data_IF_503927703923
#
_entry.id   IF_503927703923
#
_cell.length_a   1.000
_cell.length_b   1.000
_cell.length_c   1.000
_cell.angle_alpha   90.00
_cell.angle_beta   90.00
_cell.angle_gamma   90.00
#
_symmetry.space_group_name_H-M   'P 1'
#
loop_
_entity.id
_entity.type
_entity.pdbx_description
1 polymer ?
#
# COMPACT_ATOMS: atom_id res chain seq x y z
N UNK A 1 58.83 -33.70 -14.24
CA UNK A 1 58.35 -34.97 -13.51
C UNK A 1 57.10 -35.33 -13.33
N UNK A 2 56.98 -36.86 -13.68
CA UNK A 2 55.83 -37.66 -13.94
C UNK A 2 55.04 -37.74 -12.38
N UNK A 3 53.69 -38.32 -12.16
CA UNK A 3 53.43 -39.50 -12.72
C UNK A 3 51.73 -38.99 -12.06
N UNK A 4 51.01 -39.24 -12.91
CA UNK A 4 49.87 -40.06 -13.42
C UNK A 4 49.11 -41.29 -12.50
N UNK A 5 48.13 -41.42 -11.98
CA UNK A 5 47.15 -42.52 -12.68
C UNK A 5 45.92 -42.86 -11.46
N UNK A 6 44.49 -42.87 -11.84
CA UNK A 6 43.44 -43.47 -11.55
C UNK A 6 43.56 -45.04 -12.11
N UNK A 7 42.23 -45.86 -11.74
CA UNK A 7 41.51 -46.24 -11.06
C UNK A 7 41.15 -47.63 -10.79
N UNK A 8 40.41 -48.19 -10.22
CA UNK A 8 39.32 -49.39 -10.18
C UNK A 8 38.11 -49.83 -10.39
N UNK A 9 37.29 -50.37 -10.70
CA UNK A 9 35.97 -51.04 -10.97
C UNK A 9 35.93 -52.39 -11.19
N UNK A 10 35.30 -52.90 -10.43
CA UNK A 10 34.21 -54.14 -10.83
C UNK A 10 34.25 -55.19 -9.91
N UNK A 11 32.76 -56.08 -10.08
CA UNK A 11 32.72 -57.34 -9.45
C UNK A 11 31.65 -57.92 -8.66
N UNK A 12 30.40 -57.83 -8.73
CA UNK A 12 29.53 -58.81 -9.54
C UNK A 12 29.25 -59.96 -8.56
N UNK A 13 27.88 -60.76 -8.38
CA UNK A 13 27.31 -61.94 -8.47
C UNK A 13 25.63 -62.03 -8.25
N UNK A 14 25.19 -62.31 -9.00
CA UNK A 14 23.49 -62.35 -8.66
C UNK A 14 23.04 -64.03 -9.01
N UNK A 15 22.10 -64.79 -8.26
CA UNK A 15 21.36 -65.95 -8.83
C UNK A 15 20.44 -66.41 -7.44
N UNK A 16 18.90 -66.37 -7.81
CA UNK A 16 18.08 -68.00 -8.23
C UNK A 16 17.99 -68.51 -6.79
N UNK A 17 16.60 -69.17 -6.27
CA UNK A 17 15.25 -69.20 -6.97
C UNK A 17 14.66 -69.86 -5.21
N UNK A 18 13.20 -69.56 -5.43
CA UNK A 18 12.33 -70.57 -5.21
C UNK A 18 10.92 -70.24 -4.52
N UNK A 19 9.95 -70.70 -5.58
CA UNK A 19 8.25 -70.82 -5.41
C UNK A 19 8.06 -71.68 -4.36
N UNK A 20 7.15 -72.02 -3.52
CA UNK A 20 5.44 -72.74 -3.67
C UNK A 20 4.95 -71.70 -2.61
N UNK A 21 3.69 -72.46 -2.50
CA UNK A 21 2.34 -71.58 -2.65
C UNK A 21 1.29 -71.73 -1.47
N UNK A 22 0.38 -70.81 -1.13
CA UNK A 22 -1.28 -70.87 -0.36
C UNK A 22 -1.44 -71.23 1.14
N UNK A 23 -2.39 -70.60 1.31
CA UNK A 23 -2.94 -70.93 2.06
C UNK A 23 -3.66 -69.62 3.49
N UNK A 24 -4.82 -69.24 3.00
CA UNK A 24 -5.61 -68.46 3.60
C UNK A 24 -6.05 -68.85 5.14
N UNK A 25 -6.08 -67.35 5.92
CA UNK A 25 -7.40 -68.03 6.98
C UNK A 25 -7.97 -66.70 6.83
N UNK A 26 -9.65 -66.38 6.82
CA UNK A 26 -10.53 -65.81 7.10
C UNK A 26 -10.02 -65.18 8.62
N UNK A 27 -9.96 -64.15 8.93
CA UNK A 27 -10.67 -63.69 10.48
C UNK A 27 -11.51 -62.71 10.00
N UNK A 28 -13.11 -62.53 10.29
CA UNK A 28 -13.93 -61.87 10.38
C UNK A 28 -13.37 -61.02 11.60
N UNK A 29 -13.01 -59.54 11.26
CA UNK A 29 -12.87 -58.37 12.36
C UNK A 29 -14.27 -57.40 12.48
N UNK A 30 -15.12 -57.43 13.33
CA UNK A 30 -16.09 -57.14 13.31
C UNK A 30 -15.74 -54.92 13.18
N UNK A 31 -17.01 -54.43 12.56
CA UNK A 31 -16.82 -52.88 12.33
C UNK A 31 -16.49 -52.42 13.93
N UNK A 32 -15.58 -51.88 14.21
CA UNK A 32 -15.26 -50.34 14.67
C UNK A 32 -14.78 -49.52 14.21
N UNK A 33 -15.64 -48.40 13.59
CA UNK A 33 -15.24 -47.64 12.92
C UNK A 33 -14.25 -46.51 13.57
N UNK A 34 -13.04 -46.25 12.41
CA UNK A 34 -12.35 -44.75 13.04
C UNK A 34 -13.26 -44.05 12.53
N UNK A 35 -13.07 -42.90 14.34
CA UNK A 35 -14.05 -41.83 14.54
C UNK A 35 -13.29 -40.90 13.51
N UNK A 36 -13.97 -40.35 12.49
CA UNK A 36 -13.43 -38.91 11.57
C UNK A 36 -12.60 -37.71 12.99
N UNK A 37 -11.94 -38.16 13.42
CA UNK A 37 -10.64 -37.06 14.03
C UNK A 37 -9.85 -36.41 12.92
N UNK A 38 -10.14 -35.32 12.09
CA UNK A 38 -9.23 -34.64 11.64
C UNK A 38 -9.45 -33.79 9.61
N UNK A 39 -10.67 -33.30 9.84
CA UNK A 39 -11.17 -32.47 8.54
C UNK A 39 -11.65 -31.41 8.35
N UNK A 40 -11.61 -30.65 9.73
CA UNK A 40 -12.61 -29.90 10.14
C UNK A 40 -12.31 -28.01 9.85
N UNK A 41 -10.83 -27.66 9.62
CA UNK A 41 -10.33 -26.96 9.77
C UNK A 41 -9.64 -26.39 8.08
N UNK A 42 -9.65 -27.52 7.11
CA UNK A 42 -9.25 -26.87 5.82
C UNK A 42 -10.97 -26.69 4.99
N UNK A 43 -11.75 -27.39 5.41
CA UNK A 43 -13.12 -26.80 4.51
C UNK A 43 -13.77 -26.02 4.55
N UNK A 44 -13.69 -25.49 5.81
CA UNK A 44 -14.04 -24.16 6.57
C UNK A 44 -13.21 -22.86 5.83
N UNK A 45 -11.73 -22.82 5.91
CA UNK A 45 -10.86 -22.34 5.27
C UNK A 45 -11.90 -21.69 4.06
N UNK A 46 -11.61 -23.11 3.15
CA UNK A 46 -11.81 -22.66 1.71
C UNK A 46 -13.02 -22.24 1.11
N UNK A 47 -13.90 -22.64 2.35
CA UNK A 47 -15.59 -21.47 2.25
C UNK A 47 -15.40 -20.48 2.55
N UNK A 48 -15.03 -19.77 3.61
CA UNK A 48 -14.86 -18.08 3.68
C UNK A 48 -14.01 -17.68 2.24
N UNK A 49 -12.76 -18.11 2.08
CA UNK A 49 -12.44 -17.75 0.63
C UNK A 49 -13.01 -17.71 -0.62
N UNK A 50 -13.87 -18.53 -0.74
CA UNK A 50 -14.81 -18.73 -1.87
C UNK A 50 -15.87 -17.74 -1.75
N UNK A 51 -16.25 -17.23 -0.56
CA UNK A 51 -17.08 -15.96 0.12
C UNK A 51 -16.84 -14.57 -0.72
N UNK A 52 -15.77 -14.88 0.00
CA UNK A 52 -14.61 -13.26 -0.24
C UNK A 52 -14.30 -13.50 -1.75
N UNK A 53 -14.13 -14.18 -2.69
CA UNK A 53 -13.80 -14.30 -4.06
C UNK A 53 -14.97 -13.73 -4.71
N UNK A 54 -16.22 -14.06 -4.18
CA UNK A 54 -17.51 -13.84 -4.82
C UNK A 54 -17.60 -11.90 -4.32
N UNK A 55 -17.39 -11.49 -3.60
CA UNK A 55 -17.78 -9.94 -3.14
C UNK A 55 -16.22 -9.54 -3.49
N UNK A 56 -15.58 -10.02 -3.71
CA UNK A 56 -14.16 -9.17 -4.61
C UNK A 56 -14.55 -9.07 -6.32
N UNK A 57 -15.74 -10.04 -6.47
CA UNK A 57 -15.89 -10.27 -8.12
C UNK A 57 -16.69 -8.89 -8.02
N UNK A 58 -17.86 -8.41 -7.24
CA UNK A 58 -18.66 -7.28 -7.23
C UNK A 58 -18.11 -6.09 -7.02
N UNK A 59 -17.26 -5.86 -5.93
CA UNK A 59 -16.52 -5.17 -5.36
C UNK A 59 -14.91 -4.98 -5.58
N UNK A 60 -14.70 -3.76 -6.10
CA UNK A 60 -13.11 -3.70 -5.85
C UNK A 60 -12.01 -3.73 -5.08
N UNK A 61 -11.34 -4.40 -4.76
CA UNK A 61 -10.60 -4.15 -3.71
C UNK A 61 -9.19 -2.88 -4.66
N UNK A 62 -8.97 -2.28 -3.41
CA UNK A 62 -8.61 -1.05 -3.40
C UNK A 62 -6.97 -1.26 -2.53
N UNK A 63 -6.12 -1.16 -2.91
CA UNK A 63 -4.80 -0.77 -1.97
C UNK A 63 -4.62 0.63 -1.96
N UNK A 64 -4.39 1.20 -0.83
CA UNK A 64 -4.08 2.44 -1.07
C UNK A 64 -2.42 3.02 -1.54
N UNK A 65 -1.76 1.82 -1.54
CA UNK A 65 0.14 2.31 -1.62
C UNK A 65 1.09 0.91 -2.05
N UNK A 66 1.81 1.21 -3.03
CA UNK A 66 2.53 0.45 -3.25
C UNK A 66 3.72 0.74 -3.99
N UNK A 67 5.10 0.51 -4.09
CA UNK A 67 6.14 0.76 -4.38
C UNK A 67 6.94 0.17 -5.12
N UNK A 68 6.33 -0.82 -6.05
CA UNK A 68 6.70 -1.52 -7.21
C UNK A 68 7.64 -0.02 -8.13
N UNK A 69 7.12 1.22 -8.67
CA UNK A 69 7.54 2.27 -9.50
C UNK A 69 8.90 2.36 -8.55
N UNK A 70 9.51 2.79 -7.29
CA UNK A 70 10.45 2.91 -6.83
C UNK A 70 11.33 1.28 -6.97
N UNK A 71 10.84 0.02 -7.26
CA UNK A 71 11.65 -0.47 -7.52
C UNK A 71 12.27 -0.86 -8.48
N UNK A 72 11.04 -0.44 -9.74
CA UNK A 72 11.31 -0.31 -11.23
C UNK A 72 12.69 0.51 -10.93
N UNK A 73 12.32 1.92 -10.55
CA UNK A 73 13.79 2.98 -10.30
C UNK A 73 15.06 2.34 -10.12
N UNK A 74 15.00 1.45 -8.82
CA UNK A 74 16.31 0.91 -8.36
C UNK A 74 16.81 0.21 -8.99
N UNK A 75 16.38 -0.84 -9.78
CA UNK A 75 17.25 -1.90 -10.00
C UNK A 75 17.08 -1.76 -11.65
N UNK A 76 16.33 -1.08 -12.38
CA UNK A 76 16.25 -1.00 -13.98
C UNK A 76 16.72 0.63 -14.27
N UNK A 77 16.69 1.46 -13.36
CA UNK A 77 16.56 3.26 -13.74
C UNK A 77 15.38 3.65 -14.81
N UNK A 78 14.39 3.06 -14.22
CA UNK A 78 13.43 3.04 -15.02
C UNK A 78 12.59 2.68 -16.57
N UNK A 79 13.91 1.48 -16.82
CA UNK A 79 13.65 0.88 -18.31
C UNK A 79 12.82 0.30 -18.26
N UNK A 80 11.41 0.33 -18.78
CA UNK A 80 10.68 -0.72 -19.07
C UNK A 80 10.77 -1.64 -19.55
N UNK A 81 11.87 -1.60 -21.01
CA UNK A 81 12.21 -2.72 -21.99
C UNK A 81 12.86 -3.96 -20.95
N UNK A 82 12.77 -3.50 -19.80
CA UNK A 82 13.97 -4.78 -19.33
C UNK A 82 12.73 -5.44 -18.22
N UNK A 83 11.68 -4.71 -18.27
CA UNK A 83 10.89 -4.96 -16.69
C UNK A 83 9.20 -5.99 -17.47
N UNK A 84 9.37 -6.81 -17.15
CA UNK A 84 8.90 -8.16 -17.43
C UNK A 84 7.43 -8.34 -16.08
N UNK A 85 6.78 -7.51 -16.53
CA UNK A 85 5.87 -7.30 -15.26
C UNK A 85 4.87 -7.87 -15.60
N UNK A 86 4.39 -8.93 -16.94
CA UNK A 86 3.51 -9.86 -16.98
C UNK A 86 4.04 -11.64 -16.84
N UNK A 87 5.56 -11.26 -16.10
CA UNK A 87 6.07 -12.61 -15.79
C UNK A 87 5.84 -13.09 -14.08
N UNK A 88 6.09 -14.08 -13.56
CA UNK A 88 6.70 -14.37 -12.18
C UNK A 88 7.90 -13.77 -11.87
N UNK A 89 7.87 -12.41 -11.30
CA UNK A 89 8.81 -11.80 -10.76
C UNK A 89 9.90 -12.38 -9.42
N UNK A 90 9.13 -13.40 -8.72
CA UNK A 90 9.88 -14.81 -7.94
C UNK A 90 10.92 -15.39 -8.44
N UNK A 91 10.99 -15.42 -10.00
CA UNK A 91 11.89 -16.18 -10.59
C UNK A 91 12.48 -15.24 -11.40
N UNK A 92 12.81 -13.97 -11.56
CA UNK A 92 13.34 -13.11 -12.42
C UNK A 92 14.19 -12.46 -11.72
N UNK A 93 15.60 -12.45 -11.95
CA UNK A 93 17.07 -11.55 -11.29
C UNK A 93 16.38 -9.99 -12.21
N UNK A 94 16.43 -9.03 -10.99
CA UNK A 94 16.97 -8.79 -9.68
C UNK A 94 16.17 -9.32 -8.45
N UNK A 95 14.90 -9.52 -8.69
CA UNK A 95 14.05 -9.42 -7.82
C UNK A 95 13.42 -10.88 -7.07
N UNK A 96 14.08 -11.97 -8.13
CA UNK A 96 14.42 -12.99 -6.92
C UNK A 96 14.97 -13.04 -5.97
N UNK A 97 15.74 -12.47 -6.01
CA UNK A 97 16.84 -12.45 -4.61
C UNK A 97 16.31 -11.39 -3.33
N UNK A 98 15.40 -10.47 -4.65
CA UNK A 98 14.61 -9.09 -3.51
C UNK A 98 14.07 -9.35 -2.38
N UNK A 99 14.33 -8.62 -0.99
CA UNK A 99 13.50 -9.05 -0.42
C UNK A 99 12.11 -7.53 -0.84
N UNK A 100 11.99 -6.79 -1.55
CA UNK A 100 11.43 -5.83 -2.51
C UNK A 100 10.69 -6.49 -3.11
N UNK A 101 10.06 -7.67 -3.38
CA UNK A 101 9.99 -7.85 -4.38
C UNK A 101 7.80 -8.89 -4.56
N UNK A 102 7.32 -8.33 -4.29
CA UNK A 102 5.84 -8.44 -3.60
C UNK A 102 4.62 -8.27 -4.79
N UNK A 103 5.05 -7.75 -5.92
CA UNK A 103 4.21 -7.30 -6.72
C UNK A 103 4.35 -7.75 -8.32
N UNK A 104 4.07 -8.18 -9.06
CA UNK A 104 3.73 -8.85 -10.28
C UNK A 104 2.17 -8.81 -10.96
N UNK A 105 1.73 -9.16 -12.08
CA UNK A 105 0.83 -8.83 -12.61
C UNK A 105 -0.21 -10.10 -12.56
N UNK A 106 0.64 -11.51 -11.88
CA UNK A 106 -0.02 -12.65 -11.96
C UNK A 106 -0.61 -12.35 -10.41
N UNK A 107 0.26 -11.80 -9.51
CA UNK A 107 -0.28 -12.32 -8.04
C UNK A 107 -1.29 -11.31 -7.64
N UNK A 108 -1.33 -9.89 -8.90
CA UNK A 108 -1.93 -9.34 -8.32
C UNK A 108 -3.74 -9.53 -8.88
N UNK A 109 -3.61 -10.39 -9.87
CA UNK A 109 -4.74 -10.83 -9.82
C UNK A 109 -5.20 -12.24 -9.60
N UNK A 110 -4.30 -13.07 -8.92
CA UNK A 110 -5.01 -14.38 -7.82
C UNK A 110 -5.26 -13.36 -6.52
N UNK A 111 -4.43 -12.39 -6.04
CA UNK A 111 -5.25 -11.50 -4.44
C UNK A 111 -6.07 -10.71 -5.10
N UNK A 112 -7.06 -10.39 -6.31
CA UNK A 112 -8.25 -10.00 -7.36
C UNK A 112 -8.04 -8.67 -6.75
N UNK A 113 -6.91 -7.43 -7.09
CA UNK A 113 -6.53 -6.39 -6.47
C UNK A 113 -6.94 -5.98 -8.12
N UNK A 114 -8.04 -4.84 -7.90
CA UNK A 114 -8.62 -4.34 -8.61
C UNK A 114 -8.31 -2.84 -9.13
N UNK A 115 -8.31 -2.27 -8.16
CA UNK A 115 -7.12 -0.97 -7.91
C UNK A 115 -6.22 -0.73 -7.01
N UNK A 116 -5.32 -0.20 -7.97
CA UNK A 116 -3.87 0.06 -7.03
C UNK A 116 -3.61 1.36 -7.13
N UNK A 117 -3.47 2.38 -6.06
CA UNK A 117 -2.15 3.50 -5.46
C UNK A 117 -0.93 3.16 -5.93
N UNK A 118 0.00 3.40 -6.97
CA UNK A 118 1.25 3.38 -7.03
C UNK A 118 1.87 4.57 -6.72
N UNK A 119 2.76 4.43 -6.07
CA UNK A 119 3.15 5.24 -5.28
C UNK A 119 4.30 5.80 -6.09
N UNK A 120 4.47 6.77 -6.42
CA UNK A 120 5.62 7.98 -6.88
C UNK A 120 6.27 9.00 -5.97
N UNK A 121 7.37 7.84 -5.19
CA UNK A 121 8.03 8.32 -4.91
C UNK A 121 9.43 8.96 -4.39
N UNK A 122 10.18 9.82 -4.26
CA UNK A 122 11.12 10.50 -4.70
C UNK A 122 11.95 10.39 -2.95
N UNK A 123 13.18 9.84 -2.85
CA UNK A 123 13.63 10.26 -1.48
C UNK A 123 13.94 11.26 -1.08
N UNK A 124 13.75 11.67 0.67
CA UNK A 124 13.88 12.43 1.17
C UNK A 124 15.12 13.53 1.16
N UNK A 125 16.08 12.48 0.61
CA UNK A 125 17.61 13.21 0.05
C UNK A 125 17.69 14.42 -0.83
N UNK A 126 16.53 14.01 -1.54
CA UNK A 126 16.94 14.63 -3.02
C UNK A 126 15.88 15.74 -2.61
N UNK A 127 15.46 16.02 -1.52
CA UNK A 127 14.32 17.87 -0.91
C UNK A 127 15.73 18.75 -0.94
N UNK A 128 14.92 20.12 -1.52
CA UNK A 128 16.08 20.96 -1.86
C UNK A 128 17.15 20.63 -3.00
N UNK A 129 17.20 19.53 -3.95
CA UNK A 129 17.62 19.06 -5.20
C UNK A 129 16.69 18.82 -6.23
N UNK A 130 16.21 17.69 -6.31
CA UNK A 130 15.95 17.34 -7.46
C UNK A 130 14.81 16.82 -7.29
N UNK A 131 13.81 16.50 -6.13
CA UNK A 131 12.84 15.94 -6.07
C UNK A 131 11.54 15.88 -6.85
N UNK A 132 11.39 17.75 -7.31
CA UNK A 132 10.39 17.96 -8.63
C UNK A 132 10.69 16.71 -9.49
N UNK A 133 11.72 16.74 -10.49
CA UNK A 133 12.38 15.90 -11.34
C UNK A 133 12.10 14.55 -11.09
N UNK A 134 12.97 13.92 -9.40
CA UNK A 134 12.39 12.31 -9.44
C UNK A 134 11.01 12.20 -9.64
N UNK A 135 10.30 13.07 -8.46
CA UNK A 135 8.84 12.37 -8.93
C UNK A 135 8.15 12.83 -10.12
N UNK A 136 8.17 13.53 -11.30
CA UNK A 136 8.13 13.77 -12.36
C UNK A 136 8.61 12.40 -13.23
N UNK A 137 9.77 11.78 -13.13
CA UNK A 137 9.99 10.75 -13.70
C UNK A 137 9.46 9.51 -12.96
N UNK A 138 9.17 9.70 -11.86
CA UNK A 138 8.03 8.45 -11.60
C UNK A 138 7.07 8.34 -11.59
N UNK A 139 6.36 9.66 -12.04
CA UNK A 139 5.08 9.81 -12.59
C UNK A 139 4.64 9.11 -14.16
N UNK A 140 5.69 9.52 -14.76
CA UNK A 140 6.04 9.10 -15.83
C UNK A 140 6.37 7.68 -16.19
N UNK A 141 6.95 7.27 -15.27
CA UNK A 141 6.86 5.94 -14.95
C UNK A 141 5.79 5.02 -14.76
N UNK A 142 5.22 5.16 -14.22
CA UNK A 142 3.51 4.42 -13.59
C UNK A 142 2.96 4.67 -14.98
N UNK A 143 2.68 5.75 -15.25
CA UNK A 143 1.76 5.83 -16.53
C UNK A 143 2.67 5.26 -18.00
N UNK A 144 3.82 4.91 -18.45
CA UNK A 144 4.33 4.54 -19.50
C UNK A 144 4.18 2.67 -18.88
N UNK A 145 4.40 2.60 -18.06
CA UNK A 145 3.64 1.17 -17.42
C UNK A 145 2.61 0.44 -17.26
N UNK A 146 1.40 1.39 -17.17
CA UNK A 146 0.30 1.33 -17.22
C UNK A 146 0.28 1.48 -18.82
N UNK A 147 0.34 2.11 -20.10
CA UNK A 147 0.40 2.05 -21.32
C UNK A 147 0.97 0.54 -21.61
N UNK A 148 2.01 0.18 -21.05
CA UNK A 148 2.75 -1.15 -21.98
C UNK A 148 1.78 -2.60 -21.69
N UNK A 149 0.85 -2.42 -20.50
CA UNK A 149 -0.34 -3.07 -20.29
C UNK A 149 -1.69 -2.94 -20.55
N UNK A 150 -2.14 -2.65 -21.46
CA UNK A 150 -3.49 -1.86 -21.63
C UNK A 150 -4.52 -2.74 -21.49
N UNK A 151 -4.27 -4.44 -22.09
CA UNK A 151 -4.94 -5.57 -21.39
C UNK A 151 -5.57 -5.96 -20.08
N UNK A 152 -4.44 -5.24 -19.61
CA UNK A 152 -4.92 -5.76 -18.08
C UNK A 152 -4.62 -4.49 -16.94
N UNK A 153 -4.41 -3.43 -17.31
CA UNK A 153 -4.53 -2.23 -17.21
C UNK A 153 -4.96 -0.62 -17.34
N UNK A 154 -5.79 -0.06 -16.68
CA UNK A 154 -6.02 1.52 -17.08
C UNK A 154 -5.71 2.72 -16.36
N UNK A 155 -5.22 3.79 -16.37
CA UNK A 155 -4.95 4.87 -15.72
C UNK A 155 -6.32 5.49 -15.71
N UNK A 156 -6.29 5.25 -14.40
CA UNK A 156 -7.81 6.33 -14.07
C UNK A 156 -7.29 7.56 -12.80
N UNK A 157 -8.40 8.33 -12.54
CA UNK A 157 -8.05 9.51 -11.88
C UNK A 157 -9.30 10.38 -11.14
N UNK A 158 -10.38 9.43 -11.15
CA UNK A 158 -11.77 9.31 -10.49
C UNK A 158 -12.43 8.19 -9.86
N UNK A 159 -13.23 8.00 -8.88
CA UNK A 159 -13.61 6.97 -8.37
C UNK A 159 -14.79 6.21 -9.70
N UNK A 160 -15.27 6.65 -10.06
CA UNK A 160 -16.19 6.30 -11.18
C UNK A 160 -15.61 5.56 -12.20
N UNK A 161 -14.03 5.88 -12.49
CA UNK A 161 -13.04 5.41 -12.91
C UNK A 161 -12.38 3.99 -12.46
N UNK A 162 -12.45 4.04 -11.20
CA UNK A 162 -12.15 2.87 -10.53
C UNK A 162 -13.21 1.81 -10.51
N UNK A 163 -14.31 2.13 -10.28
CA UNK A 163 -15.97 1.14 -11.11
C UNK A 163 -16.00 0.48 -11.92
N UNK A 164 -15.80 1.93 -12.82
CA UNK A 164 -15.93 1.47 -14.50
C UNK A 164 -14.83 0.22 -15.11
N UNK A 165 -13.28 0.63 -14.81
CA UNK A 165 -12.17 -0.10 -14.65
C UNK A 165 -12.59 -1.60 -13.82
N UNK A 166 -13.00 -1.74 -12.87
CA UNK A 166 -13.67 -2.78 -12.68
C UNK A 166 -14.45 -4.02 -13.17
N UNK A 167 -15.14 -3.53 -13.65
CA UNK A 167 -15.99 -3.82 -14.50
C UNK A 167 -15.88 -4.40 -16.02
N UNK A 168 -14.62 -3.81 -16.58
CA UNK A 168 -13.64 -4.82 -17.71
C UNK A 168 -12.97 -5.72 -17.01
N UNK A 169 -12.78 -5.98 -15.78
CA UNK A 169 -11.35 -6.75 -15.49
C UNK A 169 -9.99 -6.45 -15.36
N UNK A 170 -10.32 -5.24 -15.58
CA UNK A 170 -8.60 -4.57 -15.49
C UNK A 170 -8.24 -3.91 -14.40
N UNK A 171 -7.24 -3.52 -14.11
CA UNK A 171 -6.84 -2.78 -12.68
C UNK A 171 -6.50 -1.71 -12.62
N UNK A 172 -7.39 -1.02 -12.44
CA UNK A 172 -7.03 0.29 -12.40
C UNK A 172 -6.42 0.89 -11.09
N UNK A 173 -5.39 1.88 -12.06
CA UNK A 173 -3.81 1.85 -11.67
C UNK A 173 -4.33 3.95 -11.40
N UNK A 174 -4.10 4.00 -10.15
CA UNK A 174 -3.68 5.63 -9.93
C UNK A 174 -2.35 5.97 -9.07
N UNK A 175 -2.33 7.15 -9.27
CA UNK A 175 -0.99 7.86 -8.80
C UNK A 175 -1.49 8.49 -7.41
N UNK A 176 -0.30 8.08 -6.55
CA UNK A 176 -0.18 8.88 -5.18
C UNK A 176 1.19 9.37 -4.75
N UNK A 177 1.86 10.43 -4.82
CA UNK A 177 2.76 11.16 -4.65
C UNK A 177 3.01 11.00 -3.02
N UNK A 178 4.35 10.56 -2.87
CA UNK A 178 4.52 10.09 -1.53
C UNK A 178 5.46 11.34 -1.06
N UNK A 179 5.15 11.99 -0.61
CA UNK A 179 6.28 12.97 0.62
C UNK A 179 6.10 14.21 -0.06
N UNK A 180 5.60 15.39 0.78
CA UNK A 180 5.48 16.94 0.37
C UNK A 180 6.60 17.83 -0.36
N UNK A 181 8.21 17.18 -0.31
CA UNK A 181 9.38 17.43 -0.54
C UNK A 181 9.23 17.74 -1.69
N UNK A 182 8.55 16.49 -2.59
CA UNK A 182 7.81 16.20 -4.23
C UNK A 182 7.33 17.69 -4.80
N UNK A 183 6.85 18.80 -3.83
CA UNK A 183 6.48 19.87 -4.47
C UNK A 183 7.09 20.77 -4.54
N UNK A 184 8.38 20.68 -4.06
CA UNK A 184 9.46 22.13 -4.21
C UNK A 184 8.74 23.40 -3.29
N UNK A 185 7.66 22.92 -2.76
CA UNK A 185 6.68 23.98 -2.09
C UNK A 185 6.44 25.27 -2.82
N UNK A 186 5.88 24.46 -3.81
CA UNK A 186 5.09 25.11 -5.05
C UNK A 186 4.04 24.43 -4.96
N UNK A 187 2.63 25.61 -5.37
CA UNK A 187 1.25 25.31 -5.16
C UNK A 187 1.08 24.91 -6.90
N UNK A 188 2.07 25.73 -7.56
CA UNK A 188 1.99 25.12 -9.11
C UNK A 188 2.71 23.58 -9.44
N UNK A 189 3.42 23.31 -8.55
CA UNK A 189 3.92 22.04 -8.93
C UNK A 189 3.08 21.12 -8.46
N UNK A 190 2.08 21.57 -7.51
CA UNK A 190 0.87 20.44 -7.22
C UNK A 190 -0.02 20.53 -8.11
N UNK A 191 -0.47 21.60 -8.33
CA UNK A 191 -1.37 21.92 -9.11
C UNK A 191 -0.99 21.08 -10.94
N UNK A 192 0.28 20.88 -11.08
CA UNK A 192 0.96 20.10 -12.29
C UNK A 192 0.82 18.10 -11.96
N UNK A 193 1.07 18.20 -11.06
CA UNK A 193 0.79 16.58 -10.32
C UNK A 193 -0.59 16.27 -10.89
N UNK A 194 -1.57 16.94 -10.18
CA UNK A 194 -2.93 16.92 -10.15
C UNK A 194 -3.45 16.87 -11.40
N UNK A 195 -2.62 17.52 -12.21
CA UNK A 195 -2.75 17.54 -14.02
C UNK A 195 -1.85 16.32 -14.67
N UNK A 196 -1.30 15.72 -14.06
CA UNK A 196 -0.64 14.57 -14.85
C UNK A 196 -0.89 13.26 -14.29
N UNK A 197 -2.03 13.27 -13.10
CA UNK A 197 -3.08 12.23 -12.86
C UNK A 197 -2.34 11.70 -11.09
N UNK A 198 -1.89 12.54 -10.91
CA UNK A 198 -1.60 12.37 -9.05
C UNK A 198 -3.02 12.34 -8.12
N UNK A 199 -3.55 11.71 -7.64
CA UNK A 199 -4.79 11.77 -6.43
C UNK A 199 -4.78 11.73 -5.60
N UNK A 200 -3.69 10.99 -4.99
CA UNK A 200 -3.00 12.22 -3.47
C UNK A 200 -1.81 12.32 -3.02
N UNK A 201 -1.66 13.46 -2.57
CA UNK A 201 -0.25 13.91 -1.55
C UNK A 201 -0.09 13.39 -0.49
N UNK A 202 0.55 12.62 -0.18
CA UNK A 202 1.55 12.38 1.51
C UNK A 202 2.29 13.67 1.84
N UNK A 203 1.81 14.46 2.80
CA UNK A 203 1.85 15.56 3.45
C UNK A 203 3.53 15.71 3.37
N UNK A 204 3.74 14.42 4.12
CA UNK A 204 5.68 14.36 4.76
C UNK A 204 5.77 13.12 3.90
N UNK A 205 7.12 12.84 4.22
CA UNK A 205 7.78 11.27 4.09
C UNK A 205 8.72 11.25 5.45
N UNK A 206 9.43 10.46 5.48
CA UNK A 206 10.56 10.33 6.77
C UNK A 206 10.74 10.90 7.13
N UNK A 207 11.27 12.96 6.52
CA UNK A 207 11.29 14.27 7.13
C UNK A 207 11.05 15.22 6.91
N UNK A 208 10.55 16.27 7.54
CA UNK A 208 10.04 17.56 7.58
C UNK A 208 9.80 18.15 6.67
N UNK A 209 9.27 19.05 5.82
CA UNK A 209 9.24 20.35 4.46
C UNK A 209 9.38 21.06 5.43
N UNK A 210 9.64 22.28 4.60
CA UNK A 210 9.72 23.82 5.39
C UNK A 210 8.11 24.34 6.30
N UNK A 211 7.09 22.89 5.21
CA UNK A 211 5.30 22.83 5.69
C UNK A 211 4.89 22.71 6.66
N UNK A 212 5.58 21.38 6.73
CA UNK A 212 4.47 19.85 7.55
C UNK A 212 6.36 19.18 8.63
N UNK A 213 5.55 18.81 9.66
CA UNK A 213 6.46 18.15 10.06
C UNK A 213 6.07 16.46 10.28
N UNK A 214 6.75 15.96 9.81
CA UNK A 214 6.86 14.43 9.45
C UNK A 214 6.65 13.59 11.39
N UNK A 215 6.47 12.59 11.26
CA UNK A 215 6.07 11.44 12.40
C UNK A 215 7.47 10.93 13.27
N UNK A 216 8.73 11.52 12.53
CA UNK A 216 10.22 11.46 13.53
C UNK A 216 9.83 12.43 14.79
N UNK A 217 9.28 13.19 14.26
CA UNK A 217 9.31 14.30 15.56
C UNK A 217 8.20 14.02 17.00
N UNK A 218 7.59 12.60 16.62
CA UNK A 218 6.73 12.14 17.76
C UNK A 218 7.69 10.99 18.44
N UNK A 219 8.54 10.71 17.96
CA UNK A 219 9.56 9.76 18.65
C UNK A 219 10.60 10.29 20.08
N UNK A 220 10.90 9.21 20.45
CA UNK A 220 11.51 9.79 22.43
C UNK A 220 12.60 10.62 21.74
N UNK A 221 12.68 11.75 22.28
CA UNK A 221 13.58 12.94 22.64
C UNK A 221 14.33 13.42 21.16
N UNK A 222 13.10 13.42 20.15
CA UNK A 222 12.82 14.68 18.94
C UNK A 222 11.99 15.86 19.25
N UNK A 223 12.12 16.63 18.79
CA UNK A 223 11.10 17.94 18.52
C UNK A 223 10.90 18.37 17.53
N UNK A 224 9.39 18.96 17.62
CA UNK A 224 9.07 19.56 15.94
C UNK A 224 9.92 20.53 15.41
N UNK A 225 9.94 20.87 14.11
CA UNK A 225 10.74 21.79 13.44
C UNK A 225 9.50 23.15 13.32
N UNK A 226 8.04 22.57 13.46
CA UNK A 226 6.78 23.94 12.96
C UNK A 226 5.94 23.64 14.03
N UNK A 227 5.42 22.84 14.77
CA UNK A 227 4.55 22.06 15.48
C UNK A 227 3.21 21.87 14.84
N UNK A 228 3.50 21.02 13.59
CA UNK A 228 1.93 20.62 12.49
C UNK A 228 2.22 21.24 11.29
N UNK A 229 1.13 21.72 10.77
CA UNK A 229 1.20 22.53 9.78
C UNK A 229 1.85 23.89 10.07
N UNK A 230 2.54 24.92 8.75
CA UNK A 230 2.83 26.12 8.76
C UNK A 230 1.51 26.77 8.22
N UNK A 231 1.28 27.98 8.14
CA UNK A 231 0.54 28.74 7.63
C UNK A 231 0.62 28.64 5.64
N UNK A 232 1.54 28.26 5.69
CA UNK A 232 1.70 27.88 4.03
C UNK A 232 1.09 26.25 3.86
N UNK A 233 1.52 25.59 4.90
CA UNK A 233 1.09 24.20 4.77
C UNK A 233 -0.59 23.83 4.81
N UNK A 234 -1.28 24.91 5.35
CA UNK A 234 -2.36 25.23 5.33
C UNK A 234 -2.86 25.28 4.08
N UNK A 235 -2.66 26.19 3.56
CA UNK A 235 -2.70 26.83 2.00
C UNK A 235 -2.74 25.39 0.93
N UNK A 236 -1.50 24.73 1.10
CA UNK A 236 -1.10 23.15 0.60
C UNK A 236 -2.41 22.32 0.47
N UNK A 237 -2.62 21.94 1.85
CA UNK A 237 -4.23 21.56 2.07
C UNK A 237 -5.40 22.22 1.37
N UNK A 238 -5.44 23.60 1.70
CA UNK A 238 -6.87 23.95 0.64
C UNK A 238 -6.89 24.07 -0.42
N UNK A 239 -5.85 23.87 -1.23
CA UNK A 239 -5.45 23.93 -2.74
C UNK A 239 -5.65 22.37 -3.21
N UNK A 240 -5.47 21.64 -2.31
CA UNK A 240 -5.75 19.73 -2.37
C UNK A 240 -7.04 19.61 -2.47
N UNK A 241 -7.81 20.65 -1.31
CA UNK A 241 -9.45 20.30 -1.43
C UNK A 241 -10.26 21.23 -2.72
N UNK A 242 -9.50 22.36 -3.22
CA UNK A 242 -9.62 22.74 -3.99
C UNK A 242 -9.66 21.93 -5.81
N UNK A 243 -8.74 21.10 -5.53
CA UNK A 243 -8.29 20.13 -6.47
C UNK A 243 -9.25 19.05 -6.79
N UNK A 244 -9.35 18.74 -5.47
CA UNK A 244 -10.08 17.06 -5.13
C UNK A 244 -9.25 16.39 -5.24
N UNK A 245 -7.98 16.98 -4.97
CA UNK A 245 -6.39 15.78 -4.59
C UNK A 245 -6.45 15.44 -2.96
N UNK A 246 -7.05 13.83 -2.67
CA UNK A 246 -7.17 13.68 -1.60
C UNK A 246 -5.57 13.96 -0.74
N UNK A 247 -5.76 14.66 0.53
CA UNK A 247 -4.80 14.58 1.53
C UNK A 247 -4.80 13.64 2.10
N UNK A 248 -2.86 13.02 2.01
CA UNK A 248 -2.70 11.53 2.98
C UNK A 248 -2.06 11.79 4.06
N UNK A 249 -2.24 11.30 4.92
CA UNK A 249 -1.39 11.67 6.55
C UNK A 249 -0.87 10.56 6.44
N UNK A 250 -0.38 9.81 5.86
CA UNK A 250 0.90 8.75 6.07
C UNK A 250 2.21 9.64 6.58
N UNK A 251 2.75 8.46 7.15
CA UNK A 251 4.51 9.69 7.61
C UNK A 251 4.41 10.83 8.25
N UNK A 252 3.29 11.58 8.33
CA UNK A 252 3.24 12.73 9.37
C UNK A 252 3.24 13.50 10.48
N UNK A 253 3.76 14.08 11.46
CA UNK A 253 3.28 13.43 13.26
C UNK A 253 1.99 13.82 13.36
N UNK A 254 1.85 13.77 14.34
CA UNK A 254 0.31 13.70 15.49
C UNK A 254 -0.26 15.30 15.63
N UNK A 255 0.93 16.11 15.49
CA UNK A 255 0.51 17.92 15.32
C UNK A 255 -0.20 18.35 14.19
N UNK A 256 0.42 17.20 12.78
CA UNK A 256 0.32 17.82 11.65
C UNK A 256 -0.93 17.03 11.05
N UNK A 257 -1.45 15.85 11.55
CA UNK A 257 -2.02 15.29 11.43
C UNK A 257 -3.28 16.16 12.14
N UNK A 258 -3.34 16.57 13.05
CA UNK A 258 -4.43 17.36 13.74
C UNK A 258 -4.50 18.88 13.19
N UNK A 259 -3.72 19.40 12.71
CA UNK A 259 -4.04 20.44 11.91
C UNK A 259 -4.54 20.53 10.33
N UNK A 260 -4.34 19.38 9.94
CA UNK A 260 -4.43 18.76 8.58
C UNK A 260 -6.30 18.85 8.84
N UNK A 261 -6.36 17.94 9.84
CA UNK A 261 -8.05 17.78 10.04
C UNK A 261 -8.94 18.68 10.30
N UNK A 262 -8.51 19.88 11.30
CA UNK A 262 -8.83 21.26 10.72
C UNK A 262 -8.73 21.83 10.02
N UNK A 263 -7.79 21.89 9.09
CA UNK A 263 -7.88 23.14 7.88
C UNK A 263 -8.93 21.93 6.83
N UNK A 264 -8.74 21.05 6.37
CA UNK A 264 -9.29 20.15 5.26
C UNK A 264 -11.09 20.41 5.52
N UNK A 265 -11.65 20.35 4.23
CA UNK A 265 -12.82 20.64 4.09
C UNK A 265 -13.44 19.40 3.45
N UNK A 266 -12.89 18.12 3.36
CA UNK A 266 -12.77 16.90 2.78
C UNK A 266 -12.50 16.13 3.46
N UNK A 267 -12.79 14.93 3.17
CA UNK A 267 -11.85 13.37 3.75
C UNK A 267 -10.93 13.36 3.48
N UNK A 268 -9.93 12.73 4.95
CA UNK A 268 -8.58 12.56 4.53
C UNK A 268 -7.86 10.73 4.71
N UNK A 269 -7.00 10.86 4.20
CA UNK A 269 -6.80 9.49 4.43
C UNK A 269 -5.43 8.85 4.97
N UNK A 270 -5.21 8.16 5.58
CA UNK A 270 -3.79 7.53 6.09
C UNK A 270 -3.76 6.29 4.59
N UNK A 271 -2.96 6.77 3.72
CA UNK A 271 -2.71 5.43 2.52
C UNK A 271 -2.40 4.21 3.21
N UNK A 272 -1.35 4.14 4.25
CA UNK A 272 -0.23 3.21 4.76
C UNK A 272 -0.44 3.09 6.03
N UNK A 273 -1.51 3.05 7.04
CA UNK A 273 -0.92 3.55 8.59
C UNK A 273 -1.69 2.58 9.41
N UNK A 274 -0.86 2.56 10.58
CA UNK A 274 -1.68 0.97 11.31
C UNK A 274 -2.34 1.32 12.68
N UNK A 275 -2.89 0.97 13.73
CA UNK A 275 -3.40 1.39 14.84
C UNK A 275 -2.00 1.67 16.12
N UNK A 276 -2.31 2.65 16.76
CA UNK A 276 -1.26 2.87 17.46
C UNK A 276 -0.69 2.12 19.00
N UNK A 277 -2.09 1.58 19.13
CA UNK A 277 -2.64 1.10 20.45
C UNK A 277 -2.53 0.14 20.41
N UNK A 278 -1.85 -0.69 19.87
CA UNK A 278 -1.77 -2.02 19.13
C UNK A 278 -0.06 -2.11 18.89
N UNK A 279 0.65 -1.46 18.02
CA UNK A 279 1.48 -0.87 18.10
C UNK A 279 2.26 0.41 18.16
N UNK A 280 3.21 0.52 19.30
CA UNK A 280 3.82 2.11 19.36
C UNK A 280 4.52 2.45 19.07
N UNK A 281 4.54 2.67 16.99
CA UNK A 281 4.71 3.21 16.71
C UNK A 281 4.60 4.56 16.03
N UNK A 282 5.71 5.49 16.20
CA UNK A 282 5.09 6.98 15.43
C UNK A 282 4.32 7.10 14.16
N UNK A 283 4.86 5.79 13.14
CA UNK A 283 4.46 5.90 12.13
C UNK A 283 2.43 5.48 12.00
N UNK A 284 2.50 5.13 13.52
CA UNK A 284 0.71 4.59 13.64
C UNK A 284 -0.33 5.64 13.92
N UNK A 285 -1.21 5.33 13.77
CA UNK A 285 -2.28 6.68 14.43
C UNK A 285 -3.02 6.05 15.92
N UNK A 286 -2.55 7.36 16.57
CA UNK A 286 -3.62 7.49 17.81
C UNK A 286 -4.70 7.17 18.03
N UNK A 287 -5.33 7.00 18.97
CA UNK A 287 -6.97 6.57 19.17
C UNK A 287 -7.49 8.22 18.96
N UNK A 288 -6.84 9.27 19.73
CA UNK A 288 -7.58 10.28 19.48
C UNK A 288 -7.96 10.62 18.04
N UNK A 289 -6.83 10.33 17.37
CA UNK A 289 -6.88 10.85 16.00
C UNK A 289 -7.58 10.15 15.06
N UNK A 290 -8.12 8.58 15.43
CA UNK A 290 -9.12 7.73 14.69
C UNK A 290 -10.53 7.96 14.88
N UNK A 291 -10.66 8.85 15.98
CA UNK A 291 -11.82 9.20 16.81
C UNK A 291 -11.87 11.19 15.38
N UNK A 292 -11.12 11.54 15.56
CA UNK A 292 -11.28 12.51 14.38
C UNK A 292 -11.35 12.23 13.16
N UNK A 293 -10.93 11.43 12.53
CA UNK A 293 -11.21 10.56 11.21
C UNK A 293 -12.38 9.89 10.77
N UNK A 294 -12.87 9.47 12.14
CA UNK A 294 -14.55 9.37 12.01
C UNK A 294 -15.45 10.31 12.07
N UNK A 295 -14.78 11.53 12.54
CA UNK A 295 -15.65 12.78 12.26
C UNK A 295 -15.66 13.60 10.85
N UNK A 296 -14.42 13.21 10.36
CA UNK A 296 -13.69 13.88 9.20
C UNK A 296 -14.69 13.22 8.30
N UNK A 297 -15.19 11.89 8.04
CA UNK A 297 -15.79 11.35 6.92
C UNK A 297 -13.85 10.29 6.84
N UNK A 298 -13.34 10.15 7.11
CA UNK A 298 -11.91 9.67 6.68
C UNK A 298 -11.62 8.43 6.75
N UNK A 299 -10.52 8.07 6.15
CA UNK A 299 -10.06 6.45 5.93
C UNK A 299 -8.66 6.53 6.46
N UNK A 300 -8.52 5.22 7.31
CA UNK A 300 -7.36 4.40 7.66
C UNK A 300 -7.06 3.31 7.08
N UNK A 301 -6.14 2.98 5.60
CA UNK A 301 -5.16 1.94 5.19
C UNK A 301 -4.58 1.18 5.70
N UNK A 302 -4.75 0.29 6.08
CA UNK A 302 -3.93 -0.64 6.98
C UNK A 302 -2.77 -0.72 6.33
N UNK A 303 -1.81 -0.32 7.14
CA UNK A 303 -0.05 -0.91 6.51
C UNK A 303 0.14 -2.27 7.62
N UNK A 304 1.12 -3.21 6.67
CA UNK A 304 1.47 -4.45 6.60
C UNK A 304 2.91 -4.56 7.42
N UNK A 305 3.73 -3.69 7.48
CA UNK A 305 5.17 -3.59 8.06
C UNK A 305 4.68 -4.16 9.37
N UNK A 306 6.27 -5.69 9.52
CA UNK A 306 5.75 -5.80 11.12
C UNK A 306 6.31 -4.88 12.32
N UNK A 307 7.11 -3.69 11.75
CA UNK A 307 7.68 -2.82 12.66
C UNK A 307 6.39 -1.85 12.70
N UNK A 308 5.29 -1.98 12.28
CA UNK A 308 4.10 -0.86 12.67
C UNK A 308 2.75 -2.26 12.98
N UNK A 309 3.37 -2.78 12.91
CA UNK A 309 1.75 -3.76 12.99
C UNK A 309 2.20 -4.82 14.29
N UNK A 310 3.23 -5.57 14.56
CA UNK A 310 3.62 -6.11 16.21
C UNK A 310 4.89 -5.21 16.53
N UNK A 311 5.04 -4.57 16.11
CA UNK A 311 6.15 -3.70 16.88
C UNK A 311 7.91 -4.45 16.91
N UNK A 312 7.84 -5.20 16.12
CA UNK A 312 9.09 -6.05 16.15
C UNK A 312 9.66 -6.63 14.45
N UNK A 313 10.25 -7.20 14.43
CA UNK A 313 11.02 -8.14 13.21
C UNK A 313 10.02 -9.03 12.48
N UNK A 314 8.92 -9.66 13.52
CA UNK A 314 8.34 -10.44 13.06
C UNK A 314 6.91 -10.39 13.15
N UNK A 315 5.97 -10.66 12.12
CA UNK A 315 4.08 -10.31 12.29
C UNK A 315 3.31 -11.45 11.59
N UNK A 316 2.43 -11.63 11.75
CA UNK A 316 1.60 -12.46 10.98
C UNK A 316 0.04 -11.67 10.44
N UNK A 317 -0.91 -12.30 9.98
CA UNK A 317 -1.48 -12.05 9.87
C UNK A 317 -2.75 -11.70 10.66
N UNK A 318 -2.75 -12.38 11.54
CA UNK A 318 -3.92 -11.85 12.82
C UNK A 318 -3.53 -10.81 13.69
N UNK A 319 -1.89 -10.64 13.40
CA UNK A 319 -1.58 -8.94 13.92
C UNK A 319 -2.32 -7.99 12.84
N UNK A 320 -2.04 -8.36 11.72
CA UNK A 320 -2.75 -7.31 10.33
C UNK A 320 -4.56 -6.80 11.40
N UNK A 321 -5.29 -8.25 11.35
CA UNK A 321 -6.35 -8.46 11.83
C UNK A 321 -6.79 -7.49 13.00
N UNK A 322 -5.91 -7.55 13.86
CA UNK A 322 -5.66 -6.99 15.39
C UNK A 322 -6.10 -6.01 15.04
N UNK A 323 -5.31 -5.35 14.18
CA UNK A 323 -5.37 -3.60 13.61
C UNK A 323 -6.35 -3.17 13.13
N UNK A 324 -7.25 -3.56 11.92
CA UNK A 324 -7.98 -3.63 11.14
C UNK A 324 -9.24 -3.65 12.15
N UNK A 325 -9.21 -4.88 13.26
CA UNK A 325 -10.56 -4.86 14.40
C UNK A 325 -10.41 -3.33 14.96
N UNK A 326 -9.65 -2.74 15.37
CA UNK A 326 -9.28 -2.27 16.86
C UNK A 326 -9.42 -0.35 15.84
N UNK A 327 -8.99 -0.54 14.37
CA UNK A 327 -9.48 0.81 13.77
C UNK A 327 -11.07 0.66 13.32
N UNK A 328 -11.40 -0.62 13.50
CA UNK A 328 -13.05 -0.56 13.02
C UNK A 328 -13.43 -0.18 14.21
N UNK A 329 -13.44 -0.91 15.71
CA UNK A 329 -14.23 -0.50 17.01
C UNK A 329 -14.10 0.95 17.19
N UNK A 330 -12.88 1.53 17.13
CA UNK A 330 -12.13 3.35 17.08
C UNK A 330 -12.84 4.33 17.04
N UNK A 331 -13.08 4.25 15.62
CA UNK A 331 -12.99 5.31 14.30
C UNK A 331 -14.75 4.34 13.49
N UNK A 332 -15.07 2.95 14.13
CA UNK A 332 -15.96 2.58 13.06
C UNK A 332 -15.34 2.03 11.37
N UNK A 333 -16.35 1.10 10.92
CA UNK A 333 -16.49 0.37 9.53
C UNK A 333 -16.26 0.98 8.68
N UNK A 334 -17.02 2.25 8.45
CA UNK A 334 -16.60 3.09 7.39
C UNK A 334 -15.59 3.55 7.15
N UNK A 335 -14.37 3.48 8.52
CA UNK A 335 -13.32 4.42 8.40
C UNK A 335 -11.90 3.68 8.24
N UNK A 336 -12.38 2.15 7.73
CA UNK A 336 -11.01 1.03 7.91
C UNK A 336 -11.22 0.94 6.53
N UNK A 337 -9.31 0.84 5.75
CA UNK A 337 -9.21 0.26 3.99
C UNK A 337 -7.74 -0.77 4.15
N UNK A 338 -7.27 -0.84 2.84
CA UNK A 338 -6.26 -1.90 3.01
C UNK A 338 -5.29 -0.75 2.43
N UNK A 339 -3.73 -0.66 2.90
CA UNK A 339 -3.15 0.09 2.29
C UNK A 339 -1.16 -0.71 3.06
N UNK A 340 -1.27 -1.54 1.77
CA UNK A 340 -0.41 -2.90 2.71
C UNK A 340 0.87 -2.31 2.71
N UNK A 341 1.68 -1.45 1.84
CA UNK A 341 2.91 -0.94 1.81
C UNK A 341 3.78 -2.32 0.61
N UNK A 342 3.48 -3.06 -0.05
CA UNK A 342 4.16 -3.89 -0.45
C UNK A 342 4.98 -3.21 -1.54
N UNK A 343 6.05 -3.74 -1.61
CA UNK A 343 7.07 -3.43 -2.35
C UNK A 343 8.26 -2.52 -1.73
N UNK A 344 7.37 -1.71 -0.70
CA UNK A 344 8.22 -0.17 -0.11
C UNK A 344 9.02 -0.73 1.18
N UNK A 345 8.47 -2.12 1.61
CA UNK A 345 8.88 -2.54 3.11
C UNK A 345 9.82 -3.88 2.68
N UNK A 346 10.83 -3.91 3.60
CA UNK A 346 12.08 -5.51 3.25
C UNK A 346 11.35 -6.76 3.97
N UNK A 347 10.29 -6.30 4.75
CA UNK A 347 9.77 -7.15 5.76
C UNK A 347 8.34 -7.44 5.64
N UNK A 348 7.32 -8.62 5.60
CA UNK A 348 5.92 -8.35 5.47
C UNK A 348 5.40 -9.77 6.77
N UNK A 349 4.24 -9.80 7.00
CA UNK A 349 3.77 -11.08 8.08
C UNK A 349 3.58 -12.12 7.47
N UNK A 350 3.93 -13.12 7.99
CA UNK A 350 3.28 -14.74 7.42
C UNK A 350 2.29 -14.76 7.40
N UNK A 351 1.60 -15.32 5.91
CA UNK A 351 0.30 -15.41 5.64
C UNK A 351 0.36 -14.11 4.75
N UNK A 352 0.96 -12.98 4.37
CA UNK A 352 0.82 -11.65 3.86
C UNK A 352 1.97 -11.42 2.61
N UNK A 353 2.81 -12.46 2.54
CA UNK A 353 3.70 -12.64 1.52
C UNK A 353 4.19 -11.61 0.55
N UNK A 354 2.59 -11.41 -0.41
CA UNK A 354 2.58 -10.66 -1.29
C UNK A 354 1.65 -10.51 -1.89
N UNK A 355 0.71 -9.66 -3.02
CA UNK A 355 -0.22 -9.24 -3.25
C UNK A 355 -1.35 -10.50 -3.99
N UNK A 356 -1.32 -11.38 -4.14
CA UNK A 356 -1.85 -12.46 -3.59
C UNK A 356 -3.07 -13.02 -2.84
N UNK A 357 -2.33 -12.32 -1.74
CA UNK A 357 -2.80 -12.53 0.06
C UNK A 357 -3.70 -12.08 0.12
N UNK A 358 -4.60 -10.77 -0.16
CA UNK A 358 -5.42 -10.21 0.39
C UNK A 358 -6.85 -11.17 0.42
N UNK A 359 -7.00 -11.82 -0.36
CA UNK A 359 -8.55 -12.96 -0.08
C UNK A 359 -8.14 -13.95 1.32
N UNK A 360 -7.00 -14.72 1.63
CA UNK A 360 -6.79 -14.82 3.19
C UNK A 360 -6.52 -13.99 4.03
N UNK A 361 -6.63 -12.77 3.80
CA UNK A 361 -7.02 -11.82 5.31
C UNK A 361 -8.14 -11.56 5.14
N UNK A 362 -9.09 -11.35 4.50
CA UNK A 362 -10.80 -11.06 4.30
C UNK A 362 -11.44 -12.77 4.71
N UNK A 363 -10.32 -14.17 4.28
CA UNK A 363 -11.36 -15.04 4.88
C UNK A 363 -10.75 -15.47 6.16
N UNK A 364 -9.79 -14.81 6.96
CA UNK A 364 -9.52 -14.65 7.95
C UNK A 364 -10.56 -13.80 8.57
N UNK A 365 -10.77 -12.61 8.36
CA UNK A 365 -11.95 -11.96 9.30
C UNK A 365 -12.79 -12.08 9.45
N UNK A 366 -13.62 -13.21 8.10
CA UNK A 366 -14.96 -14.30 8.39
C UNK A 366 -15.24 -15.15 9.03
N UNK A 367 -13.45 -15.50 10.05
CA UNK A 367 -13.73 -16.79 11.22
C UNK A 367 -14.27 -16.15 12.46
N UNK A 368 -14.54 -14.84 12.14
CA UNK A 368 -15.43 -13.81 13.27
C UNK A 368 -16.46 -13.78 13.16
N UNK A 369 -17.52 -13.93 13.54
CA UNK A 369 -19.01 -13.71 13.35
C UNK A 369 -19.30 -11.63 13.59
N UNK A 370 -17.69 -11.52 14.11
CA UNK A 370 -17.65 -9.43 14.00
C UNK A 370 -17.63 -9.19 12.50
N UNK A 371 -17.42 -9.79 11.54
CA UNK A 371 -17.49 -9.86 10.11
C UNK A 371 -18.50 -10.12 8.81
N UNK A 372 -19.45 -9.64 8.37
CA UNK A 372 -20.14 -9.97 7.22
C UNK A 372 -19.29 -9.64 6.32
N UNK A 373 -20.19 -10.08 5.12
CA UNK A 373 -19.83 -10.06 3.77
C UNK A 373 -20.03 -8.46 3.17
N UNK A 374 -20.70 -7.85 3.85
CA UNK A 374 -21.25 -6.63 3.44
C UNK A 374 -20.11 -5.61 4.09
N UNK A 375 -19.21 -5.96 4.87
CA UNK A 375 -18.35 -5.43 6.43
C UNK A 375 -17.02 -5.44 5.34
N UNK A 376 -17.01 -6.98 5.00
CA UNK A 376 -15.16 -7.35 3.94
C UNK A 376 -16.01 -6.40 2.72
N UNK A 377 -16.81 -6.18 1.77
CA UNK A 377 -17.03 -5.50 0.48
C UNK A 377 -16.97 -3.94 1.15
N UNK A 378 -16.90 -3.09 2.93
CA UNK A 378 -16.65 -2.14 2.64
C UNK A 378 -15.25 -1.51 2.84
N UNK A 379 -15.02 -3.03 3.41
CA UNK A 379 -12.97 -2.79 3.83
C UNK A 379 -12.29 -3.08 2.47
N UNK A 380 -12.78 -3.84 1.03
CA UNK A 380 -12.12 -3.76 0.23
C UNK A 380 -12.05 -2.60 -0.48
N UNK A 381 -12.93 -1.66 -0.38
CA UNK A 381 -12.75 -0.47 -1.39
C UNK A 381 -14.46 -0.17 -1.36
N UNK A 382 -15.20 -0.21 -1.21
CA UNK A 382 -16.56 1.07 -0.82
C UNK A 382 -16.34 2.04 0.20
N UNK A 383 -15.30 1.45 1.10
CA UNK A 383 -15.17 2.75 2.07
C UNK A 383 -14.16 3.57 1.52
N UNK A 384 -13.26 3.09 0.70
CA UNK A 384 -12.66 4.49 -0.62
C UNK A 384 -13.16 5.13 -1.51
N UNK A 385 -13.76 4.18 -2.08
CA UNK A 385 -14.80 5.02 -3.19
C UNK A 385 -15.53 6.00 -2.89
N UNK A 386 -16.12 5.63 -1.43
CA UNK A 386 -16.71 7.15 -0.77
C UNK A 386 -15.74 8.09 -0.82
N UNK A 387 -14.71 8.08 -0.03
CA UNK A 387 -14.10 9.13 0.42
C UNK A 387 -13.71 9.96 -0.71
N UNK A 388 -13.51 8.90 -1.87
CA UNK A 388 -12.89 9.81 -2.80
C UNK A 388 -13.99 10.55 -3.76
N UNK A 389 -15.19 9.72 -3.44
CA UNK A 389 -16.39 10.52 -4.14
C UNK A 389 -16.44 12.11 -3.39
N UNK A 390 -16.59 11.86 -2.24
CA UNK A 390 -16.67 12.99 -1.00
C UNK A 390 -15.48 14.09 -1.32
N UNK A 391 -14.33 13.73 -1.74
CA UNK A 391 -13.30 14.80 -1.92
C UNK A 391 -13.52 15.42 -3.52
N UNK A 392 -13.57 14.47 -4.18
CA UNK A 392 -14.06 15.20 -5.89
C UNK A 392 -15.85 16.00 -5.45
N UNK A 393 -16.95 15.72 -4.56
CA UNK A 393 -18.03 16.10 -4.45
C UNK A 393 -17.18 17.60 -3.98
N UNK A 394 -16.10 17.57 -3.30
CA UNK A 394 -15.72 19.02 -2.68
C UNK A 394 -14.99 20.22 -3.87
N UNK A 395 -14.40 19.09 -4.65
CA UNK A 395 -13.63 19.87 -5.81
C UNK A 395 -14.84 20.26 -6.65
N UNK A 396 -15.97 19.65 -7.09
CA UNK A 396 -17.13 20.22 -7.86
C UNK A 396 -17.89 21.41 -7.23
N UNK A 397 -18.03 21.35 -5.98
CA UNK A 397 -18.91 22.23 -5.41
C UNK A 397 -17.81 23.66 -5.55
N UNK A 398 -16.41 23.46 -4.49
CA UNK A 398 -15.80 24.60 -4.96
C UNK A 398 -15.60 25.65 -6.45
N UNK A 399 -15.02 24.84 -7.42
CA UNK A 399 -15.49 25.03 -8.63
C UNK A 399 -16.96 25.51 -9.30
N UNK A 400 -17.85 25.31 -8.81
CA UNK A 400 -19.37 26.04 -8.68
C UNK A 400 -19.35 27.17 -8.33
N UNK A 401 -19.16 27.26 -7.18
CA UNK A 401 -18.11 28.46 -6.06
C UNK A 401 -17.62 29.65 -6.89
N UNK A 402 -16.68 29.13 -8.03
CA UNK A 402 -15.84 29.65 -8.41
C UNK A 402 -14.46 30.33 -7.98
N UNK A 403 -14.01 29.11 -6.84
CA UNK A 403 -13.09 29.60 -5.80
C UNK A 403 -11.52 29.27 -7.14
N UNK A 404 -10.83 30.29 -7.12
CA UNK A 404 -9.60 30.85 -7.33
C UNK A 404 -8.30 29.69 -7.10
N UNK A 405 -7.45 29.47 -8.28
CA UNK A 405 -6.66 28.31 -7.46
C UNK A 405 -6.06 29.81 -6.39
N UNK A 406 -4.80 29.28 -5.54
CA UNK A 406 -4.46 29.79 -3.99
C UNK A 406 -2.53 30.00 -5.17
N UNK A 407 -2.60 31.57 -5.38
CA UNK A 407 -0.94 32.11 -5.58
C UNK A 407 0.19 32.36 -4.95
N UNK A 408 -0.68 32.33 -3.28
CA UNK A 408 0.69 32.75 -2.47
C UNK A 408 1.43 32.17 -2.60
N UNK A 409 2.97 32.23 -2.52
CA UNK A 409 4.35 31.54 -1.98
C UNK A 409 4.45 31.47 -0.51
N UNK A 410 5.86 30.39 -0.42
CA UNK A 410 5.57 30.31 0.99
C UNK A 410 6.69 31.57 1.13
N UNK A 411 6.24 31.70 2.54
CA UNK A 411 7.72 33.19 3.37
C UNK A 411 8.73 32.90 2.80
N UNK A 412 9.89 33.44 3.10
CA UNK A 412 11.10 33.24 2.37
C UNK A 412 12.08 32.93 3.73
N UNK A 413 11.24 33.04 4.95
CA UNK A 413 11.93 32.94 6.16
C UNK A 413 11.98 31.03 6.34
N UNK A 414 10.65 30.98 5.73
CA UNK A 414 10.40 29.34 6.45
C UNK A 414 11.65 28.74 5.44
N UNK A 415 11.86 29.24 4.36
CA UNK A 415 12.60 28.30 3.19
C UNK A 415 14.27 28.99 3.43
N UNK A 416 14.87 29.64 4.40
CA UNK A 416 15.75 30.35 4.65
C UNK A 416 17.12 29.20 5.09
N UNK A 417 18.21 29.48 3.92
CA UNK A 417 19.36 28.70 4.57
C UNK A 417 19.03 27.18 3.21
N UNK A 418 17.84 27.09 2.83
CA UNK A 418 17.85 25.68 2.12
C UNK A 418 17.19 26.11 0.43
N UNK A 419 17.97 27.62 0.11
CA UNK A 419 17.74 27.98 -1.37
C UNK A 419 18.70 27.46 -1.86
N UNK A 420 19.82 26.72 -1.65
CA UNK A 420 21.05 27.09 -2.46
C UNK A 420 21.01 26.55 -4.03
N UNK A 421 19.94 25.39 -4.40
CA UNK A 421 19.71 24.69 -5.41
C UNK A 421 18.31 25.42 -6.40
N UNK A 422 17.74 27.26 -5.66
CA UNK A 422 16.65 27.66 -6.27
C UNK A 422 17.02 28.74 -6.74
N UNK A 423 16.93 29.13 -8.33
CA UNK A 423 17.16 30.54 -8.50
C UNK A 423 16.61 31.66 -7.92
N UNK A 424 17.49 32.36 -6.98
CA UNK A 424 16.70 33.64 -6.26
C UNK A 424 16.46 34.76 -7.32
N UNK A 425 16.86 34.70 -8.72
CA UNK A 425 16.94 35.91 -9.28
C UNK A 425 18.29 36.42 -8.92
N UNK A 426 18.23 37.85 -10.00
CA UNK A 426 19.71 38.63 -9.79
C UNK A 426 19.87 38.63 -8.41
N UNK A 427 21.31 39.12 -8.09
CA UNK A 427 21.51 39.87 -6.73
C UNK A 427 21.75 40.74 -6.95
N UNK A 428 20.66 41.78 -6.99
CA UNK A 428 21.25 43.30 -7.10
C UNK A 428 22.05 43.78 -5.88
#
# INVERSE_FOLDING_TARGET
>A
MKSRKLPKVCGLNCLTLLCIPLVLPILRCTAAGPGSGGSGNGGDFDYRLQRVRNVLKEVPLIDGHNDLPWNIRKFLKNQLKDFHFGGDLREMAPWSSSAWSHTDLRRLKEGMVSAQFWSAYAPCSSQHLDAVQLTLEQIDLIRRLVQLYPHHMALVTSAAGIEQTHRTGKIASLIGVEGGHAIGTSLSVLRMFYQLGARYLTLTHTCNTPWADCCKVDEPGKYPHIGGLSIFGKLVVKEMNRLGMIVDLSHVSVPTMLDALATSQAPLIFSHSSAHAICNSSRNVPDHVLQRIAINGGLVMVAFYPHFVSCSGQATLHDVVAHINHIREVAGIDHVGIGAGYDGVNLVPKGLEDVSKYPHLFATLLESDKWTEGDIAKLAGRNFIRVFNEVEAVRDQMDLLRVQPIDQSIPAEDIMGRSYCRYQGPRT
#
